data_IF_138884558411
#
_entry.id   IF_138884558411
#
_cell.length_a   1.000
_cell.length_b   1.000
_cell.length_c   1.000
_cell.angle_alpha   90.00
_cell.angle_beta   90.00
_cell.angle_gamma   90.00
#
_symmetry.space_group_name_H-M   'P 1'
#
loop_
_entity.id
_entity.type
_entity.pdbx_description
1 polymer ?
#
# COMPACT_ATOMS: atom_id res chain seq x y z
N UNK A 1 -55.43 8.64 -59.87
CA UNK A 1 -55.99 9.93 -59.22
C UNK A 1 -56.58 9.69 -58.21
N UNK A 2 -56.30 10.89 -57.35
CA UNK A 2 -57.21 11.33 -55.93
C UNK A 2 -56.40 10.37 -55.17
N UNK A 3 -55.21 10.69 -53.89
CA UNK A 3 -55.17 11.97 -53.14
C UNK A 3 -55.89 11.99 -51.69
N UNK A 4 -55.46 11.65 -50.73
CA UNK A 4 -55.41 12.07 -49.04
C UNK A 4 -55.79 11.23 -48.11
N UNK A 5 -55.57 11.22 -47.08
CA UNK A 5 -55.01 12.85 -46.31
C UNK A 5 -54.62 11.99 -44.79
N UNK A 6 -53.77 12.32 -44.05
CA UNK A 6 -53.79 12.15 -42.54
C UNK A 6 -54.53 12.18 -41.42
N UNK A 7 -54.68 11.62 -40.90
CA UNK A 7 -55.12 12.20 -39.01
C UNK A 7 -54.43 11.55 -37.98
N UNK A 8 -53.59 12.26 -37.06
CA UNK A 8 -53.55 11.89 -35.63
C UNK A 8 -54.19 11.77 -34.91
N UNK A 9 -53.95 10.96 -33.87
CA UNK A 9 -54.93 10.65 -32.20
C UNK A 9 -54.09 9.91 -31.05
N UNK A 10 -53.68 10.91 -30.21
CA UNK A 10 -52.52 10.53 -28.88
C UNK A 10 -53.47 9.86 -27.75
N UNK A 11 -52.62 9.47 -26.98
CA UNK A 11 -52.85 9.58 -25.37
C UNK A 11 -53.69 8.35 -24.65
N UNK A 12 -52.61 8.16 -23.27
CA UNK A 12 -53.16 7.57 -22.20
C UNK A 12 -53.68 5.95 -21.67
N UNK A 13 -52.17 5.49 -20.97
CA UNK A 13 -52.63 4.93 -20.61
C UNK A 13 -51.51 4.37 -19.57
N UNK A 14 -51.33 4.88 -18.35
CA UNK A 14 -51.15 4.64 -17.04
C UNK A 14 -51.37 3.19 -16.38
N UNK A 15 -50.82 2.44 -15.53
CA UNK A 15 -49.64 2.86 -14.68
C UNK A 15 -49.41 1.32 -14.46
N UNK A 16 -48.66 0.50 -13.91
CA UNK A 16 -47.80 -0.05 -12.87
C UNK A 16 -46.50 -0.48 -13.08
N UNK A 17 -45.56 0.04 -12.90
CA UNK A 17 -44.33 -0.76 -12.79
C UNK A 17 -43.96 -0.56 -11.31
N UNK A 18 -44.32 -2.03 -10.98
CA UNK A 18 -43.39 -2.14 -9.54
C UNK A 18 -42.30 -2.66 -9.88
N UNK A 19 -41.55 -1.67 -9.78
CA UNK A 19 -40.10 -1.21 -9.91
C UNK A 19 -39.62 -1.44 -8.41
N UNK A 20 -39.11 -3.02 -8.00
CA UNK A 20 -38.17 -3.17 -7.29
C UNK A 20 -36.76 -2.18 -7.02
N UNK A 21 -36.75 -1.12 -6.26
CA UNK A 21 -35.66 -0.93 -5.81
C UNK A 21 -34.47 -1.57 -5.57
N UNK A 22 -33.73 -2.30 -6.48
CA UNK A 22 -32.24 -2.08 -6.33
C UNK A 22 -31.84 -1.13 -5.81
N UNK A 23 -31.62 -1.58 -4.66
CA UNK A 23 -31.06 -0.55 -2.84
C UNK A 23 -29.21 0.10 -3.88
N UNK A 24 -29.27 1.18 -3.56
CA UNK A 24 -27.70 1.83 -4.25
C UNK A 24 -26.81 0.53 -3.73
N UNK A 25 -26.39 0.40 -5.52
CA UNK A 25 -25.00 -0.53 -5.69
C UNK A 25 -23.66 0.40 -4.94
N UNK A 26 -23.44 -0.57 -3.99
CA UNK A 26 -22.35 0.08 -2.52
C UNK A 26 -21.52 1.52 -3.88
N UNK A 27 -20.99 2.34 -3.68
CA UNK A 27 -20.40 3.02 -4.25
C UNK A 27 -18.76 2.44 -4.83
N UNK A 28 -18.50 1.83 -5.44
CA UNK A 28 -17.07 1.79 -5.61
C UNK A 28 -16.53 2.65 -5.32
N UNK A 29 -15.75 2.04 -4.08
CA UNK A 29 -14.20 3.41 -3.52
C UNK A 29 -12.87 3.55 -4.60
N UNK A 30 -13.44 5.11 -5.12
CA UNK A 30 -12.82 5.46 -5.75
C UNK A 30 -11.48 5.56 -6.11
N UNK A 31 -10.89 4.60 -6.39
CA UNK A 31 -9.66 4.37 -6.33
C UNK A 31 -8.97 5.86 -6.61
N UNK A 32 -8.48 6.30 -5.86
CA UNK A 32 -7.78 7.71 -5.89
C UNK A 32 -6.53 7.01 -6.85
N UNK A 33 -6.37 8.32 -7.92
CA UNK A 33 -5.01 7.52 -8.78
C UNK A 33 -3.55 8.22 -7.85
N UNK A 34 -3.77 8.10 -6.90
CA UNK A 34 -2.61 8.49 -5.50
C UNK A 34 -1.06 8.63 -7.00
N UNK A 35 -0.94 7.82 -7.63
CA UNK A 35 0.44 8.48 -8.69
C UNK A 35 0.17 9.74 -8.67
N UNK A 36 -1.49 9.86 -9.65
CA UNK A 36 -1.62 11.39 -10.35
C UNK A 36 -1.50 12.50 -9.07
N UNK A 37 -2.03 12.16 -7.66
CA UNK A 37 -2.16 12.99 -6.52
C UNK A 37 -1.16 13.17 -6.36
N UNK A 38 0.21 12.77 -6.26
CA UNK A 38 1.34 13.17 -6.07
C UNK A 38 2.45 13.33 -6.78
N UNK A 39 1.93 13.93 -8.22
CA UNK A 39 2.62 14.08 -9.01
C UNK A 39 3.82 13.26 -9.51
N UNK A 40 3.19 12.34 -9.83
CA UNK A 40 4.10 11.02 -10.13
C UNK A 40 6.06 10.59 -9.39
N UNK A 41 5.27 11.00 -8.19
CA UNK A 41 6.55 10.59 -7.19
C UNK A 41 5.91 9.56 -7.12
N UNK A 42 7.02 8.28 -6.65
CA UNK A 42 6.49 7.22 -5.69
C UNK A 42 7.33 6.91 -4.38
N UNK A 43 8.34 7.67 -4.33
CA UNK A 43 9.05 7.24 -2.77
C UNK A 43 8.90 9.04 -2.28
N UNK A 44 7.76 8.86 -1.00
CA UNK A 44 7.53 10.00 0.00
C UNK A 44 9.29 9.99 0.21
N UNK A 45 9.68 11.40 0.41
CA UNK A 45 10.82 12.28 1.20
C UNK A 45 11.46 11.43 2.68
N UNK A 46 10.16 11.66 3.57
CA UNK A 46 10.15 10.65 4.74
C UNK A 46 8.95 9.68 4.70
N UNK A 47 9.11 8.85 5.26
CA UNK A 47 8.13 7.64 5.66
C UNK A 47 7.11 8.47 6.80
N UNK A 48 5.60 8.35 6.66
CA UNK A 48 4.91 8.78 7.74
C UNK A 48 5.19 7.89 8.93
N UNK A 49 4.90 8.70 10.05
CA UNK A 49 4.88 8.00 11.40
C UNK A 49 3.35 7.36 11.42
N UNK A 50 2.90 6.32 12.74
CA UNK A 50 1.93 6.12 13.18
C UNK A 50 1.95 7.29 14.15
N UNK A 51 0.32 7.87 14.48
CA UNK A 51 0.14 8.49 15.73
C UNK A 51 0.16 7.67 17.07
N UNK A 52 0.46 6.15 17.06
CA UNK A 52 0.62 5.78 17.92
C UNK A 52 2.08 5.09 18.49
N UNK A 53 3.16 5.20 17.14
CA UNK A 53 4.51 5.23 17.71
C UNK A 53 4.62 5.79 19.26
N UNK A 54 5.14 5.26 20.27
CA UNK A 54 5.33 5.35 21.04
C UNK A 54 6.93 5.74 21.93
N UNK A 55 7.50 5.55 20.52
CA UNK A 55 9.11 6.06 20.03
C UNK A 55 9.67 4.63 20.58
N UNK A 56 9.10 3.18 20.91
CA UNK A 56 9.61 2.21 20.73
C UNK A 56 9.95 1.98 19.49
N UNK A 57 11.59 1.92 19.75
CA UNK A 57 12.44 0.73 18.81
C UNK A 57 12.02 -0.48 18.42
N UNK A 58 11.50 -1.04 17.80
CA UNK A 58 11.45 -2.50 17.74
C UNK A 58 9.81 -3.32 18.17
N UNK A 59 9.08 -2.72 18.76
CA UNK A 59 7.30 -2.83 19.15
C UNK A 59 6.37 -2.57 18.24
N UNK A 60 6.08 -3.40 18.01
CA UNK A 60 4.12 -2.94 17.51
C UNK A 60 3.43 -4.60 17.41
N UNK A 61 1.92 -4.18 17.13
CA UNK A 61 1.58 -5.31 17.30
C UNK A 61 1.40 -6.68 16.39
N UNK A 62 1.35 -7.51 15.97
CA UNK A 62 1.70 -8.47 15.58
C UNK A 62 0.35 -8.46 14.22
N UNK A 63 0.26 -8.75 13.05
CA UNK A 63 -0.89 -8.12 12.33
C UNK A 63 -1.58 -9.73 12.54
N UNK A 64 -3.01 -10.16 12.71
CA UNK A 64 -4.03 -10.74 12.99
C UNK A 64 -4.08 -11.87 12.05
N UNK A 65 -3.74 -11.36 10.85
CA UNK A 65 -3.77 -12.61 9.56
C UNK A 65 -3.04 -12.13 8.77
N UNK A 66 -2.43 -12.96 7.64
CA UNK A 66 -2.16 -12.87 6.27
C UNK A 66 -2.41 -11.86 5.49
N UNK A 67 -1.85 -11.39 4.56
CA UNK A 67 -2.27 -10.61 3.95
C UNK A 67 -3.06 -10.87 2.48
N UNK A 68 -3.75 -10.53 1.72
CA UNK A 68 -4.47 -10.49 0.51
C UNK A 68 -4.40 -9.90 -0.65
N UNK A 69 -2.79 -9.60 -1.05
CA UNK A 69 -2.59 -8.75 -2.14
C UNK A 69 -2.37 -9.39 -3.52
N UNK A 70 -3.03 -8.34 -4.59
CA UNK A 70 -3.29 -8.56 -5.54
C UNK A 70 -1.78 -8.40 -6.35
N UNK A 71 -1.81 -9.50 -7.83
CA UNK A 71 -0.69 -9.16 -8.25
C UNK A 71 -0.31 -7.62 -9.37
N UNK A 72 0.97 -7.44 -9.03
CA UNK A 72 1.00 -5.42 -9.37
C UNK A 72 1.61 -5.31 -10.70
N UNK A 73 0.69 -4.33 -11.62
CA UNK A 73 0.83 -3.66 -12.29
C UNK A 73 2.45 -3.14 -12.52
N UNK A 74 2.63 -2.85 -11.68
CA UNK A 74 4.03 -2.11 -12.04
C UNK A 74 4.21 -1.70 -10.26
N UNK A 75 5.71 -1.42 -10.46
CA UNK A 75 6.73 -1.68 -8.81
C UNK A 75 7.72 -0.92 -9.36
N UNK A 76 8.15 -0.61 -7.56
CA UNK A 76 9.51 0.34 -7.45
C UNK A 76 9.44 0.50 -5.89
N UNK A 77 11.26 0.32 -6.07
CA UNK A 77 11.91 0.47 -4.76
C UNK A 77 12.66 1.64 -4.10
N UNK A 78 11.98 2.07 -2.59
CA UNK A 78 12.83 3.03 -2.35
C UNK A 78 13.75 2.48 -1.25
N UNK A 79 14.47 2.97 -0.74
CA UNK A 79 15.44 2.99 0.60
C UNK A 79 15.59 4.22 1.50
N UNK A 80 15.25 3.75 2.36
CA UNK A 80 15.65 4.98 3.87
C UNK A 80 16.46 4.90 4.81
N UNK A 81 17.15 5.44 5.25
CA UNK A 81 18.16 5.39 6.14
C UNK A 81 17.27 6.24 7.51
N UNK A 82 17.51 5.68 8.20
CA UNK A 82 17.32 6.11 10.23
C UNK A 82 17.93 7.28 10.29
N UNK A 83 17.48 7.93 10.53
CA UNK A 83 17.29 9.96 11.00
C UNK A 83 16.92 10.35 12.21
N UNK A 84 18.40 9.85 13.55
CA UNK A 84 17.74 10.49 14.30
C UNK A 84 17.13 12.30 14.65
N UNK A 85 16.32 12.57 14.98
CA UNK A 85 15.80 13.38 15.46
C UNK A 85 16.72 14.26 16.46
N UNK A 86 16.37 15.61 16.81
CA UNK A 86 16.25 16.26 18.20
C UNK A 86 15.82 15.54 19.50
N UNK A 87 16.75 15.58 20.45
CA UNK A 87 16.22 15.40 21.43
C UNK A 87 15.32 15.75 22.16
N UNK A 88 13.90 15.74 22.87
CA UNK A 88 13.26 16.75 23.76
C UNK A 88 13.23 16.05 24.82
N UNK A 89 12.31 17.02 26.02
CA UNK A 89 12.68 16.71 27.27
C UNK A 89 11.52 15.37 27.75
N UNK A 90 10.61 15.21 26.48
CA UNK A 90 9.67 14.94 26.70
C UNK A 90 9.24 13.22 25.66
N UNK A 91 9.60 13.26 24.75
CA UNK A 91 9.73 12.07 23.80
C UNK A 91 10.95 11.69 23.70
N UNK A 92 11.92 11.52 24.65
CA UNK A 92 13.52 11.04 24.03
C UNK A 92 14.05 11.92 22.73
N UNK A 93 14.70 10.59 22.09
CA UNK A 93 15.32 10.80 20.84
C UNK A 93 14.32 10.10 19.57
N UNK A 94 13.66 10.87 19.02
CA UNK A 94 13.00 10.40 17.68
C UNK A 94 13.57 9.75 16.78
N UNK A 95 13.40 8.92 15.90
CA UNK A 95 14.15 8.31 14.67
C UNK A 95 13.04 8.29 13.85
N UNK A 96 13.64 9.13 12.38
CA UNK A 96 12.81 9.55 11.45
C UNK A 96 13.49 8.73 10.23
N UNK A 97 12.70 8.04 9.69
CA UNK A 97 13.15 7.68 8.15
C UNK A 97 13.10 8.63 6.99
N UNK A 98 14.31 8.67 6.53
CA UNK A 98 13.90 9.79 5.04
C UNK A 98 14.95 8.77 3.93
N UNK A 99 14.13 8.95 2.89
CA UNK A 99 15.04 8.23 1.20
C UNK A 99 15.76 8.98 1.00
N UNK A 100 16.64 8.04 0.38
CA UNK A 100 17.99 8.09 -0.05
C UNK A 100 18.04 7.56 -1.47
N UNK A 101 18.36 7.86 -2.23
CA UNK A 101 18.32 7.94 -3.69
C UNK A 101 17.46 7.99 -4.34
N UNK A 102 16.92 7.50 -5.43
CA UNK A 102 16.15 7.77 -6.54
C UNK A 102 14.97 6.28 -6.28
N UNK A 103 13.25 6.51 -6.60
CA UNK A 103 13.04 5.10 -6.76
C UNK A 103 13.59 4.93 -7.72
N UNK A 104 13.41 3.34 -8.01
CA UNK A 104 14.33 2.01 -8.88
C UNK A 104 12.78 1.71 -9.30
N UNK A 105 12.63 1.59 -10.36
CA UNK A 105 11.54 0.67 -10.92
C UNK A 105 12.04 -0.62 -11.23
N UNK A 106 11.23 -1.26 -10.54
CA UNK A 106 11.24 -3.14 -10.93
C UNK A 106 11.23 -4.10 -12.33
N UNK A 107 11.61 -4.11 -12.90
CA UNK A 107 11.54 -4.60 -14.38
C UNK A 107 10.32 -5.67 -14.40
N UNK A 108 9.56 -5.36 -15.40
CA UNK A 108 8.32 -6.35 -15.60
C UNK A 108 8.43 -7.70 -15.58
N UNK A 109 9.33 -7.77 -15.66
CA UNK A 109 9.80 -9.90 -15.96
C UNK A 109 10.02 -10.04 -14.39
N UNK A 110 10.36 -9.07 -13.32
CA UNK A 110 10.22 -9.62 -12.26
C UNK A 110 9.08 -9.50 -11.13
N UNK A 111 8.39 -8.86 -11.62
CA UNK A 111 6.59 -8.66 -11.14
C UNK A 111 6.39 -9.95 -10.77
N UNK A 112 6.16 -10.90 -11.43
CA UNK A 112 5.58 -12.17 -10.79
C UNK A 112 6.20 -12.30 -9.48
N UNK A 113 8.20 -12.06 -9.54
CA UNK A 113 8.64 -13.08 -8.43
C UNK A 113 8.14 -12.43 -7.45
N UNK A 114 8.12 -10.83 -7.23
CA UNK A 114 7.91 -10.29 -5.94
C UNK A 114 5.84 -10.22 -6.00
N UNK A 115 5.11 -10.70 -6.65
CA UNK A 115 3.79 -11.04 -6.66
C UNK A 115 3.83 -12.71 -5.57
N UNK A 116 4.82 -13.34 -5.74
CA UNK A 116 4.79 -14.57 -5.23
C UNK A 116 5.40 -14.03 -4.18
N UNK A 117 6.36 -13.61 -3.71
CA UNK A 117 6.72 -13.05 -2.32
C UNK A 117 5.83 -12.38 -2.12
N UNK A 118 5.12 -11.84 -1.72
CA UNK A 118 4.14 -10.70 -1.08
C UNK A 118 2.87 -11.98 -1.29
N UNK A 119 2.58 -12.75 -1.83
CA UNK A 119 1.60 -13.94 -1.38
C UNK A 119 1.96 -14.99 -0.16
N UNK A 120 3.32 -14.58 0.24
CA UNK A 120 4.50 -15.98 1.08
C UNK A 120 4.51 -14.54 2.35
N UNK A 121 3.79 -13.38 2.30
CA UNK A 121 3.56 -12.58 3.65
C UNK A 121 3.17 -13.58 5.02
N UNK A 122 3.84 -13.87 6.22
CA UNK A 122 2.91 -14.35 7.12
C UNK A 122 3.10 -13.26 8.51
N UNK A 123 1.59 -13.69 9.27
CA UNK A 123 1.76 -13.37 10.34
C UNK A 123 3.29 -13.50 11.63
N UNK A 124 3.84 -12.44 12.09
CA UNK A 124 5.17 -12.07 12.84
C UNK A 124 4.76 -13.54 13.73
N UNK A 125 5.56 -14.32 14.52
CA UNK A 125 5.80 -14.46 15.56
C UNK A 125 5.85 -13.69 16.87
N UNK A 126 4.71 -13.25 17.48
CA UNK A 126 4.46 -12.74 18.64
C UNK A 126 5.49 -13.26 19.94
N UNK A 127 6.12 -14.04 20.28
CA UNK A 127 6.81 -14.14 20.99
C UNK A 127 8.35 -13.89 20.68
N UNK A 128 8.75 -13.78 19.39
CA UNK A 128 10.19 -13.39 18.73
C UNK A 128 10.53 -11.97 19.41
N UNK A 129 11.73 -12.26 19.70
CA UNK A 129 12.82 -11.17 20.47
C UNK A 129 13.35 -10.78 19.23
N UNK A 130 13.28 -9.34 18.77
CA UNK A 130 14.00 -8.89 17.91
C UNK A 130 14.96 -7.73 18.73
N UNK A 131 16.33 -7.67 18.34
CA UNK A 131 17.60 -6.74 18.36
C UNK A 131 18.05 -6.23 17.41
N UNK A 132 18.31 -5.26 17.52
CA UNK A 132 18.51 -3.98 16.85
C UNK A 132 17.28 -3.75 15.25
N UNK A 133 16.69 -2.92 15.44
CA UNK A 133 15.19 -2.60 14.54
C UNK A 133 16.32 -1.04 13.90
N UNK A 134 17.36 -0.61 14.81
CA UNK A 134 17.91 0.81 13.68
C UNK A 134 18.96 0.16 12.98
N UNK A 135 18.36 0.24 11.68
CA UNK A 135 18.92 0.25 9.97
C UNK A 135 17.90 0.81 9.32
N UNK A 136 18.79 0.82 8.01
CA UNK A 136 17.75 1.20 6.90
C UNK A 136 16.45 0.11 6.87
N UNK A 137 15.37 1.10 5.90
CA UNK A 137 14.30 0.34 5.79
C UNK A 137 14.32 0.63 3.86
N UNK A 138 13.67 -0.87 3.53
CA UNK A 138 13.15 -0.64 2.01
C UNK A 138 12.02 -1.21 2.00
N UNK A 139 11.28 -0.41 1.02
CA UNK A 139 9.92 -0.05 0.80
C UNK A 139 10.05 -0.91 -0.92
N UNK A 140 9.04 -1.45 -0.66
CA UNK A 140 8.75 -1.67 -2.08
C UNK A 140 7.00 -0.93 -2.23
N UNK A 141 7.05 -0.10 -3.46
CA UNK A 141 6.05 0.52 -3.51
C UNK A 141 5.46 -0.16 -4.81
N UNK A 142 4.24 -0.44 -4.70
CA UNK A 142 3.97 -1.69 -6.33
C UNK A 142 1.92 -0.84 -6.36
N UNK A 143 2.08 -0.65 -7.95
CA UNK A 143 0.55 0.08 -8.22
C UNK A 143 -0.24 -1.39 -8.48
N UNK A 144 -1.74 -1.38 -7.97
CA UNK A 144 -2.67 -1.92 -9.06
C UNK A 144 -3.75 -1.16 -9.24
N UNK A 145 -4.15 -1.66 -10.50
CA UNK A 145 -5.55 -0.53 -10.72
C UNK A 145 -5.17 1.41 -10.85
N UNK A 146 -4.16 1.82 -10.23
CA UNK A 146 -3.57 3.11 -9.99
C UNK A 146 -3.43 3.12 -9.04
N UNK A 147 -3.77 2.50 -7.65
CA UNK A 147 -3.40 2.22 -5.95
C UNK A 147 -2.60 1.87 -5.94
N UNK A 148 -1.82 3.01 -4.54
CA UNK A 148 -0.19 2.51 -4.50
C UNK A 148 -0.30 1.69 -2.98
N UNK A 149 0.27 0.84 -3.06
CA UNK A 149 0.32 0.10 -1.69
C UNK A 149 2.13 0.09 -1.45
N UNK A 150 2.35 0.47 -0.36
CA UNK A 150 3.64 0.26 -0.21
C UNK A 150 3.56 -1.16 0.76
N UNK A 151 4.81 -1.72 0.78
CA UNK A 151 6.04 -3.00 1.85
C UNK A 151 6.91 -2.42 2.21
N UNK A 152 6.86 -2.19 3.84
CA UNK A 152 7.92 -1.83 4.13
C UNK A 152 8.77 -2.86 4.75
N UNK A 153 10.04 -3.37 4.80
CA UNK A 153 10.65 -4.32 5.43
C UNK A 153 11.98 -3.32 6.13
N UNK A 154 12.25 -3.74 7.68
CA UNK A 154 13.41 -3.61 8.04
C UNK A 154 14.93 -4.17 7.35
N UNK A 155 15.75 -3.56 7.58
CA UNK A 155 17.24 -3.91 7.21
C UNK A 155 17.45 -5.47 7.97
N UNK A 156 17.63 -4.88 9.11
CA UNK A 156 18.21 -5.12 10.52
C UNK A 156 17.12 -6.04 11.56
N UNK A 157 17.47 -6.48 12.51
CA UNK A 157 16.54 -7.71 13.58
C UNK A 157 15.85 -8.69 13.13
N UNK A 158 14.73 -8.64 13.08
CA UNK A 158 13.84 -9.51 12.73
C UNK A 158 13.31 -9.63 10.79
N UNK A 159 13.85 -8.62 10.15
CA UNK A 159 13.16 -8.29 8.81
C UNK A 159 11.60 -7.51 8.99
N UNK A 160 11.13 -7.02 10.33
CA UNK A 160 9.36 -6.77 10.19
C UNK A 160 9.31 -6.24 8.63
N UNK A 161 7.78 -6.72 8.62
CA UNK A 161 7.54 -6.20 7.28
C UNK A 161 5.97 -5.49 7.22
N UNK A 162 5.42 -4.21 7.15
CA UNK A 162 4.53 -3.88 7.70
C UNK A 162 3.72 -2.55 6.22
N UNK A 163 2.74 -3.26 5.87
CA UNK A 163 2.10 -2.48 5.00
C UNK A 163 1.10 -1.48 5.33
N UNK A 164 1.35 0.07 4.48
CA UNK A 164 0.54 1.05 3.75
C UNK A 164 -0.17 1.05 2.85
N UNK A 165 -1.32 1.23 3.05
CA UNK A 165 -2.26 1.36 2.28
C UNK A 165 -1.96 2.86 1.22
N UNK A 166 -1.12 3.80 1.50
CA UNK A 166 -0.77 4.91 0.84
C UNK A 166 0.70 5.36 1.07
N UNK A 167 1.64 5.31 0.29
CA UNK A 167 3.28 5.30 1.09
C UNK A 167 3.22 6.82 1.90
N UNK A 168 2.43 8.00 1.29
CA UNK A 168 2.82 9.17 1.73
C UNK A 168 1.95 9.76 2.95
N UNK A 169 0.91 9.25 3.38
CA UNK A 169 0.36 9.39 3.94
C UNK A 169 -0.64 8.40 5.33
N UNK A 170 -0.16 7.23 5.08
CA UNK A 170 -0.90 6.68 6.03
C UNK A 170 0.62 5.67 6.52
N UNK A 171 0.79 5.60 7.78
CA UNK A 171 2.01 4.76 8.39
C UNK A 171 2.50 3.64 8.13
N UNK A 172 3.43 3.33 8.06
CA UNK A 172 3.35 1.47 7.98
C UNK A 172 3.08 0.97 9.40
N UNK A 173 2.46 0.13 9.13
CA UNK A 173 1.82 -0.91 9.90
C UNK A 173 0.32 -0.36 10.18
N UNK A 174 -0.26 0.54 9.84
CA UNK A 174 -1.25 1.06 9.80
C UNK A 174 -2.64 1.35 9.08
N UNK A 175 -2.74 0.43 7.68
CA UNK A 175 -2.78 -0.08 6.87
C UNK A 175 -4.20 -0.75 7.16
N UNK A 176 -5.54 -0.57 6.79
CA UNK A 176 -6.77 -0.57 6.83
C UNK A 176 -7.31 -1.24 5.12
N UNK A 177 -6.91 -1.02 4.35
CA UNK A 177 -7.86 -1.23 2.86
C UNK A 177 -7.98 -2.70 2.59
N UNK A 178 -8.97 -2.88 1.57
CA UNK A 178 -9.48 -4.08 1.62
C UNK A 178 -8.05 -4.72 1.32
N UNK A 179 -7.29 -6.27 1.53
CA UNK A 179 -6.50 -6.72 1.26
C UNK A 179 -5.37 -6.28 1.86
N UNK A 180 -4.91 -4.99 2.14
CA UNK A 180 -3.75 -5.00 3.57
C UNK A 180 -4.34 -5.55 4.84
N UNK A 181 -3.49 -5.26 5.59
CA UNK A 181 -3.57 -5.81 7.17
C UNK A 181 -2.32 -4.44 8.00
N UNK A 182 -3.00 -3.91 9.39
CA UNK A 182 -2.28 -3.26 10.07
C UNK A 182 -1.35 -4.64 10.64
N UNK A 183 -0.14 -3.86 11.11
CA UNK A 183 0.45 -4.83 12.25
C UNK A 183 1.61 -5.02 11.38
N UNK A 184 2.80 -5.95 12.04
CA UNK A 184 3.91 -7.04 11.79
C UNK A 184 3.56 -7.73 11.24
N UNK A 185 4.00 -8.13 10.02
CA UNK A 185 4.23 -9.69 9.43
C UNK A 185 6.12 -9.76 9.06
N UNK A 186 5.90 -11.52 8.75
CA UNK A 186 7.15 -11.67 8.67
C UNK A 186 7.80 -11.98 6.88
N UNK A 187 8.65 -11.48 6.05
CA UNK A 187 8.50 -11.79 5.21
C UNK A 187 8.93 -13.27 4.47
N UNK A 188 8.57 -13.65 3.62
CA UNK A 188 9.45 -15.09 3.21
C UNK A 188 11.24 -14.77 2.75
N UNK A 189 11.83 -16.06 2.41
CA UNK A 189 13.21 -16.11 2.73
C UNK A 189 13.66 -14.98 1.84
N UNK A 190 14.47 -14.70 1.73
CA UNK A 190 14.85 -13.91 0.19
C UNK A 190 14.53 -12.64 -0.13
N UNK A 191 13.35 -12.11 0.47
CA UNK A 191 12.90 -11.09 0.30
C UNK A 191 13.55 -9.64 -0.05
N UNK A 192 14.26 -9.78 1.19
CA UNK A 192 15.37 -8.76 1.35
C UNK A 192 16.54 -8.74 0.45
N UNK A 193 16.95 -9.48 0.01
CA UNK A 193 17.87 -10.18 -0.82
C UNK A 193 17.85 -10.09 -1.95
N UNK A 194 16.43 -9.94 -2.70
CA UNK A 194 15.38 -9.34 -3.92
C UNK A 194 15.17 -8.53 -4.04
N UNK A 195 14.89 -7.51 -3.39
CA UNK A 195 14.59 -6.14 -3.07
C UNK A 195 16.30 -4.96 -3.21
N UNK A 196 17.05 -5.66 -2.74
CA UNK A 196 18.69 -5.00 -2.72
C UNK A 196 19.17 -5.20 -4.10
N UNK A 197 18.83 -6.79 -4.65
CA UNK A 197 19.21 -7.01 -5.90
C UNK A 197 18.61 -6.01 -7.26
N UNK A 198 17.37 -5.73 -6.82
CA UNK A 198 16.59 -5.36 -8.11
C UNK A 198 16.98 -3.72 -7.65
N UNK A 199 16.97 -2.66 -6.70
CA UNK A 199 17.11 -1.72 -6.54
C UNK A 199 18.60 -1.66 -6.63
N UNK A 200 20.08 -2.15 -7.09
CA UNK A 200 21.07 -2.31 -7.29
C UNK A 200 21.05 -2.44 -8.82
N UNK A 201 20.41 -3.11 -9.55
CA UNK A 201 20.65 -3.26 -11.31
C UNK A 201 20.09 -2.60 -11.80
N UNK A 202 19.26 -1.56 -11.11
CA UNK A 202 18.72 -0.35 -12.11
C UNK A 202 19.50 0.89 -11.37
N UNK A 203 21.16 0.41 -10.95
CA UNK A 203 21.74 1.85 -10.96
C UNK A 203 22.71 2.35 -11.82
#
# INVERSE_FOLDING_TARGET
MVVGLLALSSLTGCDDATSAESGPVQTADTAVDEMTAHGGQICPARLPRSATDDNSVGGGPVAPEAPRLGAPDAAWICRYEPHLGRRTPTDGRVVTFRATGDARPVEAERLPDFAAALAGLETADPDRSCFADLGPRWMLVYALDHDLTGVVMNEYGCGDVRLTDDPFDVAPGDATQPGTVAGILSAPEGFLAALKSAYADGA
#
